data_IF_105697529336
#
_entry.id   IF_105697529336
#
_cell.length_a   1.000
_cell.length_b   1.000
_cell.length_c   1.000
_cell.angle_alpha   90.00
_cell.angle_beta   90.00
_cell.angle_gamma   90.00
#
_symmetry.space_group_name_H-M   'P 1'
#
loop_
_entity.id
_entity.type
_entity.pdbx_description
1 polymer ?
#
# COMPACT_ATOMS: atom_id res chain seq x y z
N UNK A 1 -12.77 -5.56 10.75
CA UNK A 1 -12.62 -4.47 9.92
C UNK A 1 -12.47 -4.26 8.75
N UNK A 2 -13.70 -3.72 7.73
CA UNK A 2 -13.48 -3.27 6.71
C UNK A 2 -12.38 -2.91 6.17
N UNK A 3 -11.09 -3.39 5.40
CA UNK A 3 -9.93 -2.56 5.46
C UNK A 3 -10.07 -1.67 3.86
N UNK A 4 -10.11 -0.45 4.29
CA UNK A 4 -10.63 0.69 3.17
C UNK A 4 -9.00 0.32 2.13
N UNK A 5 -9.30 0.01 1.05
CA UNK A 5 -8.43 -0.40 -0.23
C UNK A 5 -8.24 1.63 -0.87
N UNK A 6 -9.08 2.08 -0.83
CA UNK A 6 -9.00 3.48 -1.49
C UNK A 6 -8.25 4.35 -0.33
N UNK A 7 -8.04 4.45 0.95
CA UNK A 7 -7.06 4.78 1.83
C UNK A 7 -5.88 3.94 1.77
N UNK A 8 -5.59 2.95 1.80
CA UNK A 8 -4.24 2.41 1.41
C UNK A 8 -3.74 2.93 -0.13
N UNK A 9 -4.28 3.34 -1.01
CA UNK A 9 -3.64 3.51 -2.32
C UNK A 9 -3.61 4.97 -2.51
N UNK A 10 -4.53 5.78 -1.33
CA UNK A 10 -4.34 6.87 -1.14
C UNK A 10 -2.90 7.42 -0.76
N UNK A 11 -2.84 6.36 0.42
CA UNK A 11 -1.51 6.60 1.24
C UNK A 11 -0.21 6.38 0.61
N UNK A 12 -0.28 5.44 -0.42
CA UNK A 12 0.90 5.23 -1.08
C UNK A 12 1.07 5.96 -1.88
N UNK A 13 0.32 6.56 -2.63
CA UNK A 13 0.70 8.01 -3.62
C UNK A 13 1.30 8.93 -2.77
N UNK A 14 0.35 9.10 -2.01
CA UNK A 14 1.47 10.42 -0.84
C UNK A 14 2.57 10.06 -0.44
N UNK A 15 3.07 8.73 -0.41
CA UNK A 15 4.26 8.36 0.28
C UNK A 15 5.00 8.75 -1.13
N UNK A 16 4.87 8.19 -2.02
CA UNK A 16 5.38 8.39 -3.82
C UNK A 16 5.82 9.59 -3.88
N UNK A 17 4.67 10.88 -3.44
CA UNK A 17 5.01 12.27 -3.98
C UNK A 17 5.87 12.96 -2.74
N UNK A 18 6.41 12.30 -1.52
CA UNK A 18 7.02 12.81 -0.81
C UNK A 18 8.70 12.41 -1.05
N UNK A 19 8.14 10.75 -1.40
CA UNK A 19 9.81 10.27 -2.09
C UNK A 19 10.45 10.96 -3.06
N UNK A 20 9.56 11.30 -3.96
CA UNK A 20 10.11 12.66 -4.95
C UNK A 20 10.59 13.75 -4.61
N UNK A 21 9.66 14.40 -3.79
CA UNK A 21 10.17 15.66 -3.35
C UNK A 21 11.13 15.74 -2.11
N UNK A 22 11.92 14.48 -1.89
CA UNK A 22 12.83 14.38 -0.64
C UNK A 22 14.10 14.66 -1.24
N UNK A 23 15.30 15.82 -0.38
CA UNK A 23 15.77 16.41 -0.98
C UNK A 23 17.27 14.90 -0.23
N UNK A 24 16.94 14.34 0.72
CA UNK A 24 17.87 13.28 0.88
C UNK A 24 17.56 12.14 0.38
N UNK A 25 18.51 11.04 0.44
CA UNK A 25 18.59 9.40 -0.09
C UNK A 25 17.76 9.05 1.01
N UNK A 26 18.22 9.53 2.17
CA UNK A 26 17.66 8.46 2.86
C UNK A 26 15.83 8.91 3.69
N UNK A 27 15.69 10.28 3.10
CA UNK A 27 14.62 10.44 3.16
C UNK A 27 13.58 9.64 2.12
N UNK A 28 14.14 9.97 0.95
CA UNK A 28 13.58 9.19 -0.77
C UNK A 28 13.28 7.19 -0.07
N UNK A 29 14.44 6.92 0.37
CA UNK A 29 14.33 5.77 0.56
C UNK A 29 12.82 5.42 1.85
N UNK A 30 12.89 6.29 2.81
CA UNK A 30 12.17 6.01 3.59
C UNK A 30 10.48 6.28 3.18
N UNK A 31 9.94 6.81 2.32
CA UNK A 31 9.14 6.71 1.38
C UNK A 31 8.66 5.58 0.89
N UNK A 32 9.45 5.56 -0.25
CA UNK A 32 9.33 4.07 -1.27
C UNK A 32 8.99 2.80 -0.37
N UNK A 33 9.68 2.83 0.73
CA UNK A 33 9.41 1.84 1.76
C UNK A 33 8.08 1.74 2.14
N UNK A 34 7.59 2.51 2.50
CA UNK A 34 5.98 3.48 3.23
C UNK A 34 5.64 2.79 2.19
N UNK A 35 5.30 3.58 0.68
CA UNK A 35 5.12 3.10 -0.51
C UNK A 35 4.57 1.85 -0.81
N UNK A 36 5.64 1.24 -0.19
CA UNK A 36 5.85 -0.81 -0.98
C UNK A 36 5.13 -1.60 0.40
N UNK A 37 5.65 -0.88 1.36
CA UNK A 37 4.31 -1.46 2.65
C UNK A 37 2.57 -1.45 2.32
N UNK A 38 2.31 -0.25 1.58
CA UNK A 38 0.75 -0.12 1.63
C UNK A 38 0.52 -0.60 0.19
N UNK A 39 1.39 -1.30 -0.82
CA UNK A 39 1.06 -1.78 -1.95
C UNK A 39 1.10 -3.81 -1.46
N UNK A 40 2.10 -3.60 -0.06
CA UNK A 40 1.44 -5.78 0.13
C UNK A 40 0.59 -5.86 1.11
N UNK A 41 -0.17 -4.58 1.20
CA UNK A 41 -1.41 -4.39 2.48
C UNK A 41 -2.40 -4.81 1.40
N UNK A 42 -2.66 -3.82 0.47
CA UNK A 42 -3.35 -4.14 -0.98
C UNK A 42 -3.35 -5.81 -1.35
N UNK A 43 -2.43 -6.22 -1.79
CA UNK A 43 -1.90 -7.32 -1.98
C UNK A 43 -2.80 -8.62 -1.04
N UNK A 44 -2.56 -8.60 0.27
CA UNK A 44 -2.73 -8.87 1.52
C UNK A 44 -3.96 -9.48 1.22
N UNK A 45 -4.87 -8.23 1.13
CA UNK A 45 -6.04 -7.74 1.45
C UNK A 45 -7.05 -8.57 -0.13
N UNK A 46 -6.23 -8.46 -1.13
CA UNK A 46 -6.77 -9.10 -2.28
C UNK A 46 -6.87 -10.25 -2.41
N UNK A 47 -5.45 -11.45 -2.03
CA UNK A 47 -5.86 -12.76 -1.31
C UNK A 47 -6.53 -13.14 -0.83
N UNK A 48 -6.86 -12.39 0.15
CA UNK A 48 -7.58 -13.04 1.47
C UNK A 48 -9.10 -12.77 0.82
N UNK A 49 -9.30 -11.86 -0.12
CA UNK A 49 -10.48 -11.47 -0.58
C UNK A 49 -11.24 -12.88 -1.53
N UNK A 50 -9.95 -13.34 -2.40
CA UNK A 50 -10.34 -14.24 -3.74
C UNK A 50 -10.20 -15.58 -2.68
N UNK A 51 -9.76 -15.76 -1.72
CA UNK A 51 -9.87 -17.11 -1.11
C UNK A 51 -11.41 -17.25 -0.14
N UNK A 52 -11.53 -15.89 0.00
CA UNK A 52 -13.45 -15.68 1.02
C UNK A 52 -14.00 -16.09 -0.07
N UNK A 53 -14.16 -15.64 -1.45
CA UNK A 53 -15.21 -15.77 -2.38
C UNK A 53 -14.81 -17.26 -3.19
N UNK A 54 -13.68 -18.10 -3.17
CA UNK A 54 -13.07 -19.45 -3.59
C UNK A 54 -13.87 -20.31 -2.78
N UNK A 55 -13.86 -20.13 -1.58
CA UNK A 55 -14.45 -20.91 -0.32
C UNK A 55 -15.88 -20.85 -0.63
N UNK A 56 -16.80 -19.57 -0.71
CA UNK A 56 -18.31 -19.44 -1.19
C UNK A 56 -18.95 -19.67 -2.61
N UNK A 57 -18.24 -20.26 -3.06
CA UNK A 57 -18.31 -21.26 -4.45
C UNK A 57 -18.27 -22.79 -4.13
#
# INVERSE_FOLDING_TARGET
>A
METDINYLLHRQQMSLIKAQASPSREGRTAYEDMAQRYIEQVDAYRQENERLIVRAH
#
